data_IF_062335243355
#
_entry.id   IF_062335243355
#
_cell.length_a   1.000
_cell.length_b   1.000
_cell.length_c   1.000
_cell.angle_alpha   90.00
_cell.angle_beta   90.00
_cell.angle_gamma   90.00
#
_symmetry.space_group_name_H-M   'P 1'
#
loop_
_entity.id
_entity.type
_entity.pdbx_description
1 polymer ?
#
# COMPACT_ATOMS: atom_id res chain seq x y z
N UNK A 1 -21.09 19.93 33.21
CA UNK A 1 -19.98 20.29 32.07
C UNK A 1 -18.98 19.37 31.89
N UNK A 2 -18.56 18.55 32.87
CA UNK A 2 -17.74 17.30 32.53
C UNK A 2 -18.06 16.35 31.17
N UNK A 3 -19.15 15.82 30.77
CA UNK A 3 -18.88 14.86 30.24
C UNK A 3 -18.65 15.56 28.59
N UNK A 4 -19.27 16.70 28.34
CA UNK A 4 -19.10 17.51 26.92
C UNK A 4 -18.25 17.83 26.60
N UNK A 5 -17.56 18.03 27.51
CA UNK A 5 -16.02 18.60 27.40
C UNK A 5 -15.15 17.48 27.13
N UNK A 6 -15.00 16.26 28.27
CA UNK A 6 -14.49 15.27 27.61
C UNK A 6 -14.48 14.65 26.50
N UNK A 7 -15.83 14.64 25.70
CA UNK A 7 -16.03 14.55 24.13
C UNK A 7 -15.09 15.12 23.35
N UNK A 8 -15.53 16.72 23.50
CA UNK A 8 -14.80 17.79 22.63
C UNK A 8 -12.92 17.08 22.32
N UNK A 9 -12.60 17.21 23.69
CA UNK A 9 -11.26 17.12 23.78
C UNK A 9 -11.11 16.05 23.16
N UNK A 10 -11.50 14.35 23.54
CA UNK A 10 -10.96 13.17 22.98
C UNK A 10 -11.41 13.48 21.71
N UNK A 11 -12.26 13.98 20.56
CA UNK A 11 -12.33 14.41 19.20
C UNK A 11 -11.14 15.51 19.22
N UNK A 12 -10.47 15.83 19.76
CA UNK A 12 -9.56 16.93 19.14
C UNK A 12 -8.66 16.05 18.86
N UNK A 13 -8.17 15.69 20.39
CA UNK A 13 -7.11 14.48 20.62
C UNK A 13 -6.93 13.61 19.46
N UNK A 14 -7.72 13.03 19.09
CA UNK A 14 -7.90 11.93 18.17
C UNK A 14 -7.66 12.62 16.58
N UNK A 15 -8.75 13.57 16.58
CA UNK A 15 -8.31 14.04 15.00
C UNK A 15 -6.55 14.55 15.39
N UNK A 16 -5.82 15.21 15.96
CA UNK A 16 -4.73 15.34 15.95
C UNK A 16 -3.74 14.34 15.91
N UNK A 17 -3.75 13.46 16.60
CA UNK A 17 -2.77 11.87 16.10
C UNK A 17 -3.64 11.67 15.06
N UNK A 18 -4.25 11.51 14.56
CA UNK A 18 -4.71 11.21 12.97
C UNK A 18 -3.72 12.09 11.69
N UNK A 19 -4.07 13.45 11.97
CA UNK A 19 -3.67 14.36 11.05
C UNK A 19 -1.60 14.43 11.31
N UNK A 20 -1.28 13.53 12.27
CA UNK A 20 0.10 13.33 12.36
C UNK A 20 0.27 12.35 12.09
N UNK A 21 -0.26 11.78 11.49
CA UNK A 21 -0.33 10.00 11.08
C UNK A 21 0.56 9.21 11.92
N UNK A 22 0.21 9.68 12.98
CA UNK A 22 -0.02 8.79 14.47
C UNK A 22 -0.66 7.37 14.72
N UNK A 23 -0.98 6.74 14.03
CA UNK A 23 -1.57 5.27 13.97
C UNK A 23 -1.61 4.80 15.20
N UNK A 24 -0.50 4.94 16.36
CA UNK A 24 -0.52 4.32 17.34
C UNK A 24 -1.42 5.14 18.40
N UNK A 25 -0.82 6.42 18.56
CA UNK A 25 -1.42 7.78 19.63
C UNK A 25 -2.93 7.27 18.71
N UNK A 26 -3.34 7.95 17.67
CA UNK A 26 -4.68 7.38 17.64
C UNK A 26 -5.38 6.27 17.77
N UNK A 27 -4.60 5.05 17.62
CA UNK A 27 -5.28 3.86 17.93
C UNK A 27 -5.71 3.45 19.37
N UNK A 28 -4.89 4.07 20.24
CA UNK A 28 -4.70 4.45 21.84
C UNK A 28 -5.73 4.53 22.36
N UNK A 29 -6.01 6.14 21.70
CA UNK A 29 -7.35 7.19 22.02
C UNK A 29 -8.62 6.33 21.99
N UNK A 30 -8.88 5.38 20.76
CA UNK A 30 -9.92 4.92 20.19
C UNK A 30 -10.30 4.04 21.56
N UNK A 31 -8.74 2.81 22.07
CA UNK A 31 -8.65 1.63 22.38
C UNK A 31 -9.60 2.14 24.04
N UNK A 32 -8.92 3.57 24.73
CA UNK A 32 -8.94 4.25 26.09
C UNK A 32 -10.36 4.35 26.38
N UNK A 33 -10.86 4.86 25.34
CA UNK A 33 -12.48 5.54 25.62
C UNK A 33 -13.39 4.27 25.43
N UNK A 34 -12.82 3.33 24.86
CA UNK A 34 -14.01 2.05 25.01
C UNK A 34 -14.90 1.64 23.78
N UNK A 35 -15.21 0.58 23.38
CA UNK A 35 -15.96 0.63 22.32
C UNK A 35 -16.87 0.95 22.44
N UNK A 36 -17.89 0.72 23.89
CA UNK A 36 -19.01 1.31 23.63
C UNK A 36 -19.23 2.69 23.70
N UNK A 37 -18.27 3.63 24.35
CA UNK A 37 -18.31 5.02 24.06
C UNK A 37 -17.41 5.69 22.74
N UNK A 38 -16.90 4.63 22.56
CA UNK A 38 -16.04 5.17 21.08
C UNK A 38 -17.04 5.09 20.08
N UNK A 39 -18.08 3.77 19.30
CA UNK A 39 -18.53 3.72 18.42
C UNK A 39 -19.42 4.74 18.32
N UNK A 40 -20.25 5.33 18.87
CA UNK A 40 -21.56 6.38 18.93
C UNK A 40 -20.90 7.80 18.30
N UNK A 41 -19.65 7.94 18.67
CA UNK A 41 -18.79 9.07 18.23
C UNK A 41 -18.28 9.14 17.18
N UNK A 42 -17.97 7.89 17.18
CA UNK A 42 -17.36 7.51 15.62
C UNK A 42 -17.84 7.54 14.30
N UNK A 43 -19.31 6.88 14.43
CA UNK A 43 -20.37 6.76 14.05
C UNK A 43 -21.34 8.41 13.12
N UNK A 44 -21.32 9.10 14.50
CA UNK A 44 -21.27 10.43 14.40
C UNK A 44 -20.61 11.29 13.44
N UNK A 45 -19.52 11.11 13.56
CA UNK A 45 -18.22 11.59 12.62
C UNK A 45 -18.20 11.29 11.16
N UNK A 46 -18.79 10.41 10.83
CA UNK A 46 -19.11 9.86 9.25
C UNK A 46 -20.05 10.92 8.87
N UNK A 47 -21.26 11.56 9.34
CA UNK A 47 -21.97 12.80 9.45
C UNK A 47 -21.43 13.71 8.97
N UNK A 48 -20.24 14.03 9.20
CA UNK A 48 -19.53 15.07 9.59
C UNK A 48 -19.13 16.44 7.84
N UNK A 49 -19.45 16.91 7.67
CA UNK A 49 -19.24 18.00 6.49
C UNK A 49 -17.69 18.29 5.95
N UNK A 50 -16.93 18.03 6.73
CA UNK A 50 -15.31 17.43 7.05
C UNK A 50 -15.18 16.27 6.34
N UNK A 51 -14.59 16.12 5.10
CA UNK A 51 -14.22 14.75 4.84
C UNK A 51 -13.00 14.23 5.36
N UNK A 52 -12.43 15.23 6.18
CA UNK A 52 -10.78 14.65 6.91
C UNK A 52 -11.52 13.79 8.59
N UNK A 53 -12.82 14.37 9.08
CA UNK A 53 -13.24 14.19 9.46
C UNK A 53 -13.83 12.47 9.65
N UNK A 54 -14.35 12.78 8.63
CA UNK A 54 -15.08 11.00 7.96
C UNK A 54 -14.14 10.11 7.66
N UNK A 55 -12.63 10.38 7.33
CA UNK A 55 -11.53 9.17 7.08
C UNK A 55 -11.09 9.19 8.43
N UNK A 56 -11.12 10.03 9.13
CA UNK A 56 -10.26 9.63 11.14
C UNK A 56 -11.84 8.76 11.49
N UNK A 57 -12.83 9.23 11.24
CA UNK A 57 -14.39 8.06 11.88
C UNK A 57 -14.23 6.57 11.24
N UNK A 58 -13.41 6.57 9.96
CA UNK A 58 -13.61 5.10 9.12
C UNK A 58 -12.26 4.37 9.92
N UNK A 59 -11.22 5.00 9.94
CA UNK A 59 -10.01 4.71 10.58
C UNK A 59 -10.18 4.23 12.14
N UNK A 60 -11.17 4.96 12.85
CA UNK A 60 -11.74 4.55 14.24
C UNK A 60 -12.51 3.34 14.18
N UNK A 61 -13.10 2.93 13.63
CA UNK A 61 -14.38 1.79 13.32
C UNK A 61 -13.65 0.86 12.44
N UNK A 62 -12.43 1.22 11.97
CA UNK A 62 -11.67 0.22 11.64
C UNK A 62 -10.86 -0.39 12.83
N UNK A 63 -10.54 -0.06 13.68
CA UNK A 63 -10.02 -0.45 15.27
C UNK A 63 -10.35 -0.75 16.00
N UNK A 64 -11.72 -0.22 16.11
CA UNK A 64 -13.02 -1.21 16.98
C UNK A 64 -13.18 -2.49 16.28
N UNK A 65 -13.46 -2.58 15.17
CA UNK A 65 -13.83 -4.02 14.28
C UNK A 65 -15.25 -4.11 14.47
N UNK A 66 -15.31 -5.12 14.53
CA UNK A 66 -16.12 -6.46 14.40
C UNK A 66 -17.46 -6.33 13.38
N UNK A 67 -18.49 -6.89 13.80
CA UNK A 67 -19.25 -7.04 12.17
C UNK A 67 -20.41 -5.75 12.27
N UNK A 68 -20.39 -4.68 13.36
CA UNK A 68 -21.26 -3.95 13.49
C UNK A 68 -20.38 -2.74 12.66
N UNK A 69 -19.15 -2.84 12.85
CA UNK A 69 -18.63 -1.30 12.48
C UNK A 69 -17.74 -1.55 11.19
N UNK A 70 -17.83 -2.84 10.53
CA UNK A 70 -18.38 -3.81 9.42
C UNK A 70 -19.20 -2.66 8.00
N UNK A 71 -20.65 -3.51 8.75
CA UNK A 71 -22.21 -2.97 8.52
C UNK A 71 -22.16 -1.78 8.71
N UNK A 72 -21.55 -0.87 9.61
CA UNK A 72 -21.51 0.72 9.26
C UNK A 72 -20.97 1.21 7.99
N UNK A 73 -19.76 0.73 8.27
CA UNK A 73 -18.49 1.22 7.07
C UNK A 73 -19.01 1.19 5.55
N UNK A 74 -19.66 -0.03 5.43
CA UNK A 74 -20.19 -0.10 4.59
C UNK A 74 -21.84 0.32 4.23
N UNK A 75 -22.26 0.99 4.68
CA UNK A 75 -23.55 1.68 4.66
C UNK A 75 -22.68 3.05 4.21
N UNK A 76 -21.74 3.79 4.80
CA UNK A 76 -21.34 4.81 4.54
C UNK A 76 -20.52 4.59 3.19
N UNK A 77 -19.88 3.79 3.06
CA UNK A 77 -19.05 3.75 1.76
C UNK A 77 -20.02 3.97 0.38
N UNK A 78 -21.25 3.06 0.42
CA UNK A 78 -22.54 3.13 -0.41
C UNK A 78 -22.87 4.85 -0.41
N UNK A 79 -22.55 5.20 1.14
CA UNK A 79 -23.24 7.03 0.38
C UNK A 79 -22.06 7.94 -0.09
N UNK A 80 -21.02 7.60 0.14
CA UNK A 80 -19.82 8.28 -0.19
C UNK A 80 -19.98 8.02 -1.85
N UNK A 81 -19.52 6.72 -2.24
CA UNK A 81 -20.04 6.37 -3.69
C UNK A 81 -20.70 7.28 -4.47
N UNK A 82 -22.18 7.24 -3.57
CA UNK A 82 -23.33 7.78 -4.31
C UNK A 82 -23.12 9.65 -4.25
N UNK A 83 -22.61 10.30 -3.76
CA UNK A 83 -22.21 11.74 -3.97
C UNK A 83 -21.59 12.41 -4.59
N UNK A 84 -20.58 11.59 -5.39
CA UNK A 84 -19.35 12.08 -6.68
C UNK A 84 -18.70 13.29 -6.42
N UNK A 85 -18.80 13.60 -5.36
CA UNK A 85 -18.13 14.81 -5.22
C UNK A 85 -16.44 14.81 -5.17
N UNK A 86 -15.87 15.79 -4.71
CA UNK A 86 -13.93 15.56 -5.17
C UNK A 86 -13.54 14.88 -3.80
N UNK A 87 -14.40 15.42 -2.94
CA UNK A 87 -13.90 14.96 -1.34
C UNK A 87 -14.14 13.42 -0.66
N UNK A 88 -15.02 12.96 -1.95
CA UNK A 88 -15.60 11.70 -1.68
C UNK A 88 -14.93 10.29 -1.64
N UNK A 89 -13.53 11.10 -2.55
CA UNK A 89 -12.48 9.40 -3.16
C UNK A 89 -11.43 9.52 -1.63
N UNK A 90 -11.41 10.08 -1.21
CA UNK A 90 -10.38 10.04 0.16
C UNK A 90 -11.11 9.23 1.30
N UNK A 91 -12.27 9.34 1.24
CA UNK A 91 -13.21 9.09 2.31
C UNK A 91 -13.18 7.55 1.74
N UNK A 92 -13.71 7.39 0.66
CA UNK A 92 -13.98 5.78 -0.21
C UNK A 92 -12.78 4.81 0.07
N UNK A 93 -11.61 5.81 -0.04
CA UNK A 93 -10.34 4.72 0.01
C UNK A 93 -10.45 4.78 1.56
N UNK A 94 -10.43 5.26 2.39
CA UNK A 94 -9.86 5.20 3.66
C UNK A 94 -11.15 4.35 4.74
N UNK A 95 -12.48 4.20 4.08
CA UNK A 95 -13.28 3.57 4.43
C UNK A 95 -13.50 2.00 3.96
N UNK A 96 -12.54 2.18 2.70
CA UNK A 96 -12.09 0.42 2.17
C UNK A 96 -11.08 0.12 2.67
N UNK A 97 -10.09 0.84 3.33
CA UNK A 97 -9.09 -0.16 3.76
C UNK A 97 -9.54 0.05 5.45
N UNK A 98 -10.09 0.66 5.90
CA UNK A 98 -10.86 0.71 7.17
C UNK A 98 -11.50 -1.08 7.37
N UNK A 99 -12.38 -1.55 6.67
CA UNK A 99 -12.79 -2.25 5.69
C UNK A 99 -11.40 -3.96 5.73
N UNK A 100 -10.41 -3.33 5.38
CA UNK A 100 -9.58 -4.50 5.09
C UNK A 100 -9.24 -4.52 6.34
N UNK A 101 -9.07 -3.82 7.32
CA UNK A 101 -8.36 -3.92 8.67
C UNK A 101 -8.85 -4.66 9.41
N UNK A 102 -10.34 -4.23 9.01
CA UNK A 102 -11.41 -5.34 10.33
C UNK A 102 -11.04 -7.30 10.08
N UNK A 103 -11.30 -7.67 10.61
CA UNK A 103 -10.89 -9.47 10.65
C UNK A 103 -12.29 -9.64 10.62
N UNK A 104 -12.52 -10.90 9.62
CA UNK A 104 -13.86 -11.68 9.73
C UNK A 104 -14.58 -11.06 8.51
N UNK A 105 -15.53 -12.47 8.34
CA UNK A 105 -16.28 -12.78 7.89
C UNK A 105 -17.35 -11.44 6.90
N UNK A 106 -17.70 -10.54 7.84
CA UNK A 106 -18.66 -9.74 7.53
C UNK A 106 -17.83 -8.28 6.54
N UNK A 107 -16.30 -8.39 7.11
CA UNK A 107 -15.83 -7.05 6.62
C UNK A 107 -15.42 -7.77 5.02
N UNK A 108 -14.94 -8.98 5.02
CA UNK A 108 -14.91 -9.77 3.44
C UNK A 108 -16.09 -9.14 2.65
N UNK A 109 -17.23 -9.89 3.06
CA UNK A 109 -18.38 -9.90 2.30
C UNK A 109 -18.64 -8.40 1.84
N UNK A 110 -18.35 -7.33 2.69
CA UNK A 110 -18.43 -5.80 2.57
C UNK A 110 -17.69 -5.14 1.15
N UNK A 111 -16.35 -5.98 1.59
CA UNK A 111 -15.33 -5.55 0.11
C UNK A 111 -15.95 -6.45 -1.25
N UNK A 112 -16.31 -8.27 -1.25
CA UNK A 112 -16.93 -8.61 -1.79
C UNK A 112 -17.63 -7.50 -2.74
N UNK A 113 -18.81 -6.98 -1.96
CA UNK A 113 -19.85 -6.18 -2.56
C UNK A 113 -19.34 -5.44 -2.76
N UNK A 114 -18.29 -4.25 -2.62
CA UNK A 114 -18.06 -3.22 -3.81
C UNK A 114 -17.33 -3.47 -4.48
N UNK A 115 -16.22 -4.37 -4.48
CA UNK A 115 -15.80 -5.31 -5.90
C UNK A 115 -16.93 -5.24 -6.97
N UNK A 116 -18.05 -6.28 -6.86
CA UNK A 116 -19.31 -6.60 -7.55
C UNK A 116 -19.78 -5.13 -7.86
N UNK A 117 -19.77 -3.98 -6.91
CA UNK A 117 -20.39 -2.70 -7.33
C UNK A 117 -19.79 -2.20 -8.45
N UNK A 118 -18.17 -1.94 -8.54
CA UNK A 118 -17.12 -1.82 -9.22
C UNK A 118 -17.35 -2.41 -10.45
N UNK A 119 -17.22 -3.52 -10.78
CA UNK A 119 -17.55 -4.72 -11.90
C UNK A 119 -18.30 -4.25 -12.48
N UNK A 120 -19.80 -3.97 -11.91
CA UNK A 120 -20.72 -3.55 -12.93
C UNK A 120 -20.86 -2.29 -13.71
N UNK A 121 -20.12 -1.35 -12.86
CA UNK A 121 -19.90 0.23 -13.74
C UNK A 121 -19.19 0.45 -14.81
N UNK A 122 -18.79 -0.44 -15.50
CA UNK A 122 -18.52 -0.54 -16.91
C UNK A 122 -17.28 0.16 -16.98
N UNK A 123 -16.17 0.67 -15.69
CA UNK A 123 -15.73 1.36 -16.50
C UNK A 123 -14.89 2.01 -14.87
N UNK A 124 -14.31 1.33 -14.04
CA UNK A 124 -13.86 1.73 -12.32
C UNK A 124 -12.74 2.52 -12.22
N UNK A 125 -12.52 3.52 -11.69
CA UNK A 125 -11.06 4.04 -11.66
C UNK A 125 -9.86 3.23 -11.02
N UNK A 126 -8.82 2.85 -11.46
CA UNK A 126 -7.46 1.98 -11.23
C UNK A 126 -7.55 2.14 -10.04
N UNK A 127 -7.40 3.02 -9.30
CA UNK A 127 -7.38 3.55 -8.02
C UNK A 127 -8.61 2.68 -7.00
N UNK A 128 -9.88 3.24 -7.45
CA UNK A 128 -10.79 1.83 -6.88
C UNK A 128 -10.66 0.19 -6.75
N UNK A 129 -9.83 0.13 -7.54
CA UNK A 129 -9.81 -1.00 -8.04
C UNK A 129 -8.25 -1.59 -6.97
N UNK A 130 -7.61 -0.80 -6.78
CA UNK A 130 -6.29 -1.11 -5.92
C UNK A 130 -6.94 -0.96 -4.84
N UNK A 131 -7.50 0.07 -4.34
CA UNK A 131 -7.96 -0.16 -3.10
C UNK A 131 -9.16 -1.36 -2.48
N UNK A 132 -9.74 -1.64 -3.21
CA UNK A 132 -10.49 -3.00 -2.86
C UNK A 132 -9.98 -4.08 -3.35
N UNK A 133 -9.02 -4.25 -3.54
CA UNK A 133 -8.15 -5.23 -4.14
C UNK A 133 -6.67 -5.61 -2.98
N UNK A 134 -6.05 -4.62 -2.26
CA UNK A 134 -5.38 -4.42 -1.26
C UNK A 134 -6.03 -5.21 0.13
N UNK A 135 -7.19 -4.32 -0.01
CA UNK A 135 -8.26 -4.93 1.36
C UNK A 135 -8.34 -5.86 1.43
N UNK A 136 -8.62 -6.77 0.34
CA UNK A 136 -8.88 -8.05 -0.13
C UNK A 136 -7.70 -9.06 0.07
N UNK A 137 -6.83 -8.23 -0.17
CA UNK A 137 -5.51 -9.26 0.23
C UNK A 137 -5.41 -9.45 1.52
N UNK A 138 -6.07 -8.00 2.30
CA UNK A 138 -5.62 -8.34 3.93
C UNK A 138 -6.45 -8.92 4.14
N UNK A 139 -8.03 -9.53 3.85
CA UNK A 139 -8.82 -10.49 4.18
C UNK A 139 -8.71 -11.86 3.22
N UNK A 140 -7.81 -12.26 2.79
CA UNK A 140 -7.16 -13.41 1.87
C UNK A 140 -8.19 -14.17 2.19
N UNK A 141 -8.48 -15.17 1.32
CA UNK A 141 -9.46 -16.34 1.70
C UNK A 141 -9.87 -16.73 0.69
N UNK A 142 -9.41 -18.10 0.37
CA UNK A 142 -9.96 -18.78 -0.65
C UNK A 142 -11.46 -18.71 -1.77
N UNK A 143 -12.24 -18.50 -0.82
CA UNK A 143 -14.07 -18.55 -1.60
C UNK A 143 -13.67 -17.12 -2.74
N UNK A 144 -12.94 -16.27 -2.30
CA UNK A 144 -12.43 -14.92 -2.88
C UNK A 144 -11.80 -15.68 -4.64
N UNK A 145 -11.16 -16.34 -4.71
CA UNK A 145 -10.52 -17.05 -6.15
C UNK A 145 -11.79 -16.90 -7.54
N UNK A 146 -12.72 -17.68 -6.96
CA UNK A 146 -14.10 -17.14 -8.40
C UNK A 146 -14.61 -16.29 -8.78
N UNK A 147 -14.38 -15.28 -7.42
CA UNK A 147 -15.31 -13.78 -7.34
C UNK A 147 -14.33 -12.68 -7.89
N UNK A 148 -13.05 -12.74 -7.61
CA UNK A 148 -11.77 -12.02 -8.19
C UNK A 148 -11.88 -12.66 -10.13
N UNK A 149 -11.88 -13.89 -10.49
CA UNK A 149 -11.98 -14.42 -11.59
C UNK A 149 -13.00 -13.77 -12.37
N UNK A 150 -14.30 -13.94 -11.70
CA UNK A 150 -15.62 -13.12 -12.05
C UNK A 150 -15.52 -11.71 -12.26
N UNK A 151 -14.91 -11.27 -11.57
CA UNK A 151 -15.19 -9.93 -11.83
C UNK A 151 -13.87 -8.92 -13.13
N UNK A 152 -12.29 -9.99 -12.85
CA UNK A 152 -11.06 -9.99 -13.90
C UNK A 152 -12.48 -9.82 -15.03
N UNK A 153 -12.62 -11.13 -15.82
CA UNK A 153 -13.57 -11.61 -16.69
C UNK A 153 -14.45 -10.82 -17.11
N UNK A 154 -15.26 -9.64 -16.33
CA UNK A 154 -16.78 -8.68 -16.35
C UNK A 154 -15.79 -7.72 -16.60
N UNK A 155 -15.14 -7.13 -16.32
CA UNK A 155 -13.86 -6.10 -16.41
C UNK A 155 -12.99 -5.81 -17.88
N UNK A 156 -12.86 -6.93 -18.34
CA UNK A 156 -12.67 -7.48 -19.97
C UNK A 156 -11.43 -6.66 -20.04
N UNK A 157 -10.39 -6.23 -19.31
CA UNK A 157 -9.54 -5.02 -19.83
C UNK A 157 -8.30 -5.86 -20.66
N UNK A 158 -8.09 -4.82 -21.55
CA UNK A 158 -6.68 -5.81 -22.40
C UNK A 158 -5.67 -5.67 -21.87
N UNK A 159 -5.63 -4.56 -20.49
CA UNK A 159 -4.14 -4.27 -20.07
C UNK A 159 -4.45 -5.22 -18.52
N UNK A 160 -3.25 -5.62 -17.96
CA UNK A 160 -3.64 -6.12 -16.46
C UNK A 160 -3.65 -5.33 -15.80
N UNK A 161 -4.48 -5.27 -14.86
CA UNK A 161 -4.99 -4.70 -13.45
C UNK A 161 -4.37 -5.56 -12.00
N UNK A 162 -4.57 -4.70 -11.22
CA UNK A 162 -4.27 -5.61 -9.80
C UNK A 162 -5.21 -6.66 -9.57
N UNK A 163 -6.57 -6.60 -9.94
CA UNK A 163 -7.00 -7.80 -9.79
C UNK A 163 -6.82 -8.96 -10.34
N UNK A 164 -5.75 -8.87 -11.61
CA UNK A 164 -5.20 -9.94 -12.27
C UNK A 164 -3.98 -10.40 -11.11
N UNK A 165 -3.17 -8.96 -10.22
CA UNK A 165 -2.34 -9.43 -9.62
C UNK A 165 -2.88 -10.28 -8.25
N UNK A 166 -3.77 -9.80 -7.56
CA UNK A 166 -4.78 -10.31 -6.77
C UNK A 166 -4.78 -11.82 -6.88
N UNK A 167 -5.55 -12.01 -8.31
CA UNK A 167 -5.89 -13.33 -8.91
C UNK A 167 -4.81 -14.65 -8.78
N UNK A 168 -2.83 -14.19 -8.89
CA UNK A 168 -2.13 -14.90 -9.23
C UNK A 168 -1.66 -15.07 -7.70
N UNK A 169 -1.98 -14.17 -6.59
CA UNK A 169 -1.61 -14.66 -4.90
C UNK A 169 -2.46 -15.33 -4.57
N UNK A 170 -3.53 -15.15 -4.79
CA UNK A 170 -4.79 -16.00 -4.23
C UNK A 170 -4.80 -17.99 -5.00
N UNK A 171 -4.09 -17.92 -5.97
CA UNK A 171 -4.26 -18.89 -6.61
C UNK A 171 -2.51 -19.85 -6.68
N UNK A 172 -1.97 -19.25 -6.56
CA UNK A 172 -0.36 -19.72 -6.31
C UNK A 172 0.23 -20.11 -5.29
N UNK A 173 0.73 -21.31 -4.80
CA UNK A 173 1.99 -21.43 -3.98
C UNK A 173 3.02 -20.77 -3.44
N UNK A 174 3.75 -20.50 -2.74
CA UNK A 174 5.11 -19.52 -2.73
C UNK A 174 6.03 -20.17 -4.19
N UNK A 175 6.04 -21.96 -3.87
CA UNK A 175 7.09 -22.26 -5.03
C UNK A 175 6.32 -21.93 -6.54
N UNK A 176 4.95 -22.11 -6.80
CA UNK A 176 4.58 -21.65 -7.92
C UNK A 176 5.04 -19.86 -8.25
N UNK A 177 4.72 -19.38 -7.05
CA UNK A 177 4.59 -18.22 -7.25
C UNK A 177 6.61 -17.37 -7.46
N UNK A 178 7.11 -17.73 -6.92
CA UNK A 178 8.67 -18.21 -7.65
C UNK A 178 8.98 -18.38 -8.86
N UNK A 179 8.18 -19.15 -9.46
CA UNK A 179 8.87 -20.26 -10.63
C UNK A 179 8.06 -19.32 -11.84
N UNK A 180 6.65 -18.74 -11.33
CA UNK A 180 6.03 -17.63 -12.04
C UNK A 180 6.74 -15.89 -12.43
N UNK A 181 7.15 -15.81 -11.47
CA UNK A 181 7.65 -14.29 -10.91
C UNK A 181 9.34 -14.33 -12.03
N UNK A 182 9.85 -16.06 -11.84
CA UNK A 182 11.14 -16.17 -13.05
C UNK A 182 10.59 -16.14 -14.29
N UNK A 183 9.38 -16.30 -14.83
CA UNK A 183 9.47 -16.60 -16.48
C UNK A 183 9.45 -15.06 -16.84
N UNK A 184 10.28 -15.15 -18.08
CA UNK A 184 10.57 -13.81 -18.78
C UNK A 184 9.09 -14.14 -19.54
N UNK A 185 8.43 -15.03 -20.17
CA UNK A 185 7.10 -14.85 -20.68
C UNK A 185 5.99 -14.19 -20.49
N UNK A 186 5.97 -14.06 -19.08
CA UNK A 186 5.07 -13.04 -18.53
C UNK A 186 5.29 -11.75 -18.14
N UNK A 187 4.34 -11.19 -18.60
CA UNK A 187 4.27 -9.67 -18.69
C UNK A 187 4.67 -8.47 -17.72
N UNK A 188 5.76 -7.65 -17.43
CA UNK A 188 6.06 -6.62 -16.70
C UNK A 188 4.87 -6.37 -16.05
N UNK A 189 3.74 -5.67 -16.51
CA UNK A 189 2.60 -5.10 -16.05
C UNK A 189 2.18 -6.00 -15.13
N UNK A 190 1.83 -7.30 -15.39
CA UNK A 190 1.09 -8.34 -14.71
C UNK A 190 2.03 -8.56 -13.47
N UNK A 191 3.26 -8.77 -13.81
CA UNK A 191 4.21 -8.99 -12.23
C UNK A 191 4.43 -7.53 -11.52
N UNK A 192 4.29 -6.47 -11.90
CA UNK A 192 3.65 -5.20 -11.35
C UNK A 192 2.58 -5.13 -10.70
N UNK A 193 1.43 -5.14 -11.21
CA UNK A 193 0.47 -5.45 -10.56
C UNK A 193 0.21 -6.28 -9.38
N UNK A 194 0.96 -7.41 -9.20
CA UNK A 194 1.49 -8.88 -8.24
C UNK A 194 2.15 -7.72 -7.13
N UNK A 195 3.06 -7.47 -7.52
CA UNK A 195 3.96 -5.87 -6.22
C UNK A 195 3.17 -4.93 -5.64
N UNK A 196 2.25 -4.84 -6.43
CA UNK A 196 1.35 -3.34 -6.09
C UNK A 196 0.53 -3.96 -5.06
N UNK A 197 -0.33 -5.55 -5.02
CA UNK A 197 -0.62 -5.65 -4.05
C UNK A 197 0.07 -6.32 -2.78
N UNK A 198 1.35 -6.71 -3.17
CA UNK A 198 1.76 -7.54 -1.70
C UNK A 198 2.46 -5.99 -1.15
N UNK A 199 2.85 -4.77 -1.69
CA UNK A 199 2.56 -2.83 -0.96
C UNK A 199 2.12 -3.37 0.02
N UNK A 200 0.76 -3.78 -0.14
CA UNK A 200 -0.09 -4.14 1.31
C UNK A 200 0.19 -4.30 3.06
N UNK A 201 0.29 -6.16 2.41
CA UNK A 201 1.28 -6.63 3.19
C UNK A 201 2.01 -8.18 2.30
N UNK A 202 2.89 -8.57 2.90
CA UNK A 202 3.85 -9.50 2.77
C UNK A 202 3.80 -10.35 3.73
N UNK A 203 3.10 -11.84 3.52
CA UNK A 203 3.28 -12.71 4.38
C UNK A 203 4.76 -13.20 4.38
N UNK A 204 4.49 -13.81 5.79
CA UNK A 204 6.28 -14.53 5.60
C UNK A 204 6.69 -15.69 4.96
N UNK A 205 5.83 -16.30 4.50
CA UNK A 205 5.62 -17.94 3.67
C UNK A 205 6.24 -16.95 1.95
N UNK A 206 5.74 -16.07 1.65
CA UNK A 206 5.95 -14.77 0.49
C UNK A 206 7.30 -14.10 0.44
N UNK A 207 7.50 -13.72 1.28
CA UNK A 207 9.43 -13.57 1.79
C UNK A 207 10.15 -14.17 0.71
N UNK A 208 10.10 -15.78 0.82
CA UNK A 208 10.95 -16.45 -0.28
C UNK A 208 11.18 -16.48 -1.68
N UNK A 209 9.64 -15.69 -2.04
CA UNK A 209 9.44 -15.35 -3.92
C UNK A 209 10.28 -14.14 -3.88
N UNK A 210 10.96 -13.37 -3.09
CA UNK A 210 11.10 -11.70 -4.09
C UNK A 210 12.47 -11.99 -4.54
N UNK A 211 13.57 -12.85 -3.81
CA UNK A 211 14.64 -13.24 -5.00
C UNK A 211 14.42 -13.11 -6.89
N UNK A 212 13.20 -13.74 -6.77
CA UNK A 212 12.71 -14.02 -8.25
C UNK A 212 12.54 -12.36 -8.92
N UNK A 213 11.47 -12.07 -8.48
CA UNK A 213 11.11 -10.58 -8.16
C UNK A 213 12.41 -9.61 -8.73
N UNK A 214 13.19 -10.00 -7.90
CA UNK A 214 14.79 -8.82 -8.00
C UNK A 214 15.87 -9.05 -8.88
N UNK A 215 15.41 -10.84 -9.41
CA UNK A 215 16.07 -11.39 -10.89
C UNK A 215 15.16 -10.48 -12.21
N UNK A 216 14.19 -10.63 -12.04
CA UNK A 216 13.66 -9.68 -13.14
C UNK A 216 13.63 -8.28 -13.18
N UNK A 217 13.98 -7.80 -12.24
CA UNK A 217 13.59 -6.44 -12.30
C UNK A 217 15.09 -5.92 -12.89
N UNK A 218 16.16 -6.78 -12.79
CA UNK A 218 17.59 -6.58 -12.97
C UNK A 218 17.46 -6.19 -14.51
N UNK A 219 17.32 -7.61 -15.62
CA UNK A 219 17.60 -6.78 -16.91
C UNK A 219 16.65 -5.13 -17.20
N UNK A 220 15.63 -4.78 -16.44
CA UNK A 220 14.80 -3.72 -16.99
C UNK A 220 15.45 -2.63 -16.28
N UNK A 221 16.51 -2.45 -15.33
CA UNK A 221 17.05 -1.17 -14.77
C UNK A 221 17.42 -0.11 -16.28
N UNK A 222 18.06 -0.44 -17.32
CA UNK A 222 18.41 0.81 -18.07
C UNK A 222 17.14 1.21 -18.82
N UNK A 223 15.77 0.39 -19.38
CA UNK A 223 15.07 0.79 -19.35
C UNK A 223 14.28 1.56 -18.56
N UNK A 224 14.09 1.13 -17.79
CA UNK A 224 13.45 2.10 -16.20
C UNK A 224 14.04 3.37 -16.13
N UNK A 225 15.14 3.18 -16.05
CA UNK A 225 15.87 4.41 -16.10
C UNK A 225 15.47 5.49 -16.92
N UNK A 226 15.43 5.55 -18.19
CA UNK A 226 15.41 6.11 -19.61
C UNK A 226 14.02 6.35 -19.80
N UNK A 227 13.14 5.58 -19.71
CA UNK A 227 11.47 5.60 -20.41
C UNK A 227 10.76 5.44 -18.85
N UNK A 228 10.22 6.32 -19.05
CA UNK A 228 8.33 5.73 -17.95
C UNK A 228 7.59 4.15 -19.20
N UNK A 229 7.40 3.66 -17.99
CA UNK A 229 6.24 2.16 -18.66
C UNK A 229 6.35 1.56 -17.53
N UNK A 230 6.21 0.13 -18.24
CA UNK A 230 6.36 -0.65 -17.32
C UNK A 230 7.04 -1.11 -16.76
N UNK A 231 8.57 -1.30 -17.61
CA UNK A 231 10.14 -1.37 -16.37
C UNK A 231 10.47 -0.55 -14.99
N UNK A 232 9.84 1.02 -15.52
CA UNK A 232 10.06 1.64 -14.78
C UNK A 232 8.99 1.81 -13.10
N UNK A 233 7.66 1.37 -13.64
CA UNK A 233 6.55 0.83 -12.61
C UNK A 233 6.62 0.13 -11.74
N UNK A 234 7.77 -1.60 -12.82
CA UNK A 234 7.91 -2.52 -12.29
C UNK A 234 8.84 -2.78 -10.90
N UNK A 235 9.84 -1.79 -11.16
CA UNK A 235 10.92 -1.36 -10.55
C UNK A 235 10.70 -0.78 -8.64
N UNK A 236 9.57 0.71 -9.49
CA UNK A 236 8.91 1.58 -8.51
C UNK A 236 7.77 0.40 -7.41
N UNK A 237 7.27 -0.79 -7.89
CA UNK A 237 6.46 -1.39 -7.31
C UNK A 237 7.49 -2.42 -6.41
N UNK A 238 8.51 -2.88 -6.77
CA UNK A 238 9.63 -3.64 -5.86
C UNK A 238 10.33 -2.87 -5.00
N UNK A 239 10.64 -1.54 -5.25
CA UNK A 239 10.90 -0.83 -4.27
C UNK A 239 10.03 -0.62 -3.37
N UNK A 240 8.73 0.12 -3.96
CA UNK A 240 7.65 0.10 -2.59
C UNK A 240 7.80 -0.97 -1.86
N UNK A 241 7.64 -2.24 -2.36
CA UNK A 241 7.68 -3.38 -1.59
C UNK A 241 8.58 -3.68 -0.13
N UNK A 242 10.13 -3.68 -0.95
CA UNK A 242 11.07 -3.97 -0.28
C UNK A 242 10.85 -2.73 1.15
N UNK A 243 10.65 -1.61 0.79
CA UNK A 243 10.82 -0.05 1.71
C UNK A 243 9.77 -0.02 2.91
N UNK A 244 8.44 -1.47 2.31
CA UNK A 244 7.36 -1.63 3.21
C UNK A 244 8.28 -1.44 4.76
N UNK A 245 9.26 -2.31 4.86
CA UNK A 245 9.69 -2.96 6.26
C UNK A 245 11.28 -3.40 5.92
N UNK A 246 12.04 -2.60 5.45
CA UNK A 246 13.50 -2.71 5.24
C UNK A 246 14.51 -3.10 6.38
N UNK A 247 14.23 -3.33 7.45
CA UNK A 247 15.08 -3.90 8.30
C UNK A 247 14.81 -4.89 8.75
N UNK A 248 13.15 -5.58 8.08
CA UNK A 248 12.93 -7.13 8.24
C UNK A 248 13.26 -7.48 7.08
N UNK A 249 12.81 -6.91 5.84
CA UNK A 249 12.86 -7.92 4.50
C UNK A 249 14.07 -7.87 3.79
N UNK A 250 15.09 -6.27 4.03
CA UNK A 250 16.16 -6.56 3.11
C UNK A 250 17.11 -7.68 4.28
N UNK A 251 17.39 -8.24 5.50
CA UNK A 251 18.57 -8.79 5.92
C UNK A 251 17.75 -10.64 5.76
N UNK A 252 16.89 -11.12 4.98
CA UNK A 252 16.22 -11.87 4.67
C UNK A 252 16.60 -12.31 3.28
N UNK A 253 17.17 -11.74 2.36
CA UNK A 253 17.53 -11.86 1.25
C UNK A 253 18.97 -12.82 1.51
N UNK A 254 18.97 -13.34 0.54
CA UNK A 254 20.41 -13.49 -0.03
C UNK A 254 21.65 -12.24 -0.34
N UNK A 255 22.69 -12.69 -0.15
CA UNK A 255 23.51 -11.81 0.02
C UNK A 255 23.88 -11.17 -1.85
N UNK A 256 23.60 -11.98 -2.58
CA UNK A 256 23.62 -11.79 -3.77
C UNK A 256 22.67 -10.75 -4.62
N UNK A 257 21.10 -11.13 -3.98
CA UNK A 257 20.25 -10.33 -4.30
C UNK A 257 20.63 -8.97 -3.49
N UNK A 258 21.28 -8.85 -2.13
CA UNK A 258 21.10 -7.25 -1.93
C UNK A 258 22.31 -6.83 -2.41
N UNK A 259 23.22 -7.71 -3.09
CA UNK A 259 24.31 -7.13 -3.41
C UNK A 259 24.08 -6.15 -5.47
N UNK A 260 22.77 -6.75 -5.52
CA UNK A 260 22.07 -6.63 -6.94
C UNK A 260 21.55 -5.70 -6.78
N UNK A 261 20.90 -5.69 -5.65
CA UNK A 261 19.55 -4.17 -5.26
C UNK A 261 20.22 -3.16 -5.03
N UNK A 262 21.31 -3.27 -4.28
CA UNK A 262 22.06 -2.05 -4.32
C UNK A 262 22.92 -1.70 -5.68
N UNK A 263 23.58 -2.56 -6.76
CA UNK A 263 24.07 -1.78 -8.22
C UNK A 263 22.55 -1.43 -9.08
N UNK A 264 21.40 -1.77 -8.97
CA UNK A 264 20.34 -1.54 -9.60
C UNK A 264 19.86 0.08 -8.72
N UNK A 265 20.43 0.34 -7.63
CA UNK A 265 19.51 1.41 -6.76
C UNK A 265 20.99 2.97 -7.61
N UNK A 266 21.93 1.83 -7.72
CA UNK A 266 23.36 3.05 -8.13
C UNK A 266 23.05 3.22 -9.05
N UNK A 267 22.20 2.45 -10.20
CA UNK A 267 22.07 2.83 -11.71
C UNK A 267 20.91 3.64 -11.79
N UNK A 268 19.76 3.87 -11.38
CA UNK A 268 18.60 4.35 -11.09
C UNK A 268 18.99 5.53 -10.59
N UNK A 269 19.49 5.90 -9.35
CA UNK A 269 19.67 7.08 -8.73
C UNK A 269 20.61 8.09 -9.48
N UNK A 270 21.34 7.43 -10.34
CA UNK A 270 22.22 8.39 -11.42
C UNK A 270 21.31 8.57 -12.42
N UNK A 271 20.28 7.83 -13.15
CA UNK A 271 19.86 8.33 -14.48
C UNK A 271 18.33 8.07 -14.66
N UNK A 272 17.72 7.75 -13.70
CA UNK A 272 16.21 7.83 -13.84
C UNK A 272 15.59 9.14 -13.47
N UNK A 273 14.58 9.36 -14.92
CA UNK A 273 13.53 10.62 -14.57
C UNK A 273 12.93 10.48 -13.65
N UNK A 274 12.60 9.66 -13.20
CA UNK A 274 11.21 8.75 -11.89
C UNK A 274 11.55 9.55 -10.71
N UNK A 275 11.38 10.85 -10.14
CA UNK A 275 11.21 11.41 -8.53
C UNK A 275 10.95 10.18 -7.53
N UNK A 276 9.28 9.64 -7.94
CA UNK A 276 9.64 8.74 -6.98
C UNK A 276 10.63 7.58 -6.64
N UNK A 277 11.13 7.13 -7.80
CA UNK A 277 11.96 5.91 -8.47
C UNK A 277 13.57 6.18 -7.37
N UNK A 278 14.06 7.42 -7.43
CA UNK A 278 15.07 8.21 -7.24
C UNK A 278 15.06 8.29 -5.68
N UNK A 279 14.14 8.62 -5.17
CA UNK A 279 13.69 8.77 -3.60
C UNK A 279 13.84 7.41 -3.12
N UNK A 280 13.38 6.34 -3.28
CA UNK A 280 13.13 4.95 -3.43
C UNK A 280 14.59 4.39 -3.20
N UNK A 281 15.35 4.82 -5.08
CA UNK A 281 17.10 4.48 -4.36
C UNK A 281 17.75 4.84 -3.53
N UNK A 282 17.47 6.02 -3.48
CA UNK A 282 18.30 6.83 -2.01
C UNK A 282 18.19 6.14 -0.66
N UNK A 283 16.79 5.42 -0.56
CA UNK A 283 16.55 5.23 0.71
C UNK A 283 17.37 3.54 0.74
N UNK A 284 16.98 2.77 -0.49
CA UNK A 284 17.48 1.50 -0.53
C UNK A 284 19.08 1.56 -0.23
N UNK A 285 19.81 2.67 -1.12
CA UNK A 285 21.26 2.69 -0.93
C UNK A 285 21.67 2.88 0.70
N UNK A 286 21.05 3.87 1.34
CA UNK A 286 21.04 3.78 3.00
C UNK A 286 21.20 2.18 4.20
N UNK A 287 19.94 1.66 3.22
CA UNK A 287 20.43 0.46 4.02
C UNK A 287 21.30 -0.27 3.36
N UNK A 288 21.39 -0.84 1.90
CA UNK A 288 21.98 -1.66 1.08
C UNK A 288 23.52 -1.48 1.10
N UNK A 289 23.81 0.00 0.73
CA UNK A 289 25.38 0.94 0.24
C UNK A 289 26.22 0.65 1.27
N UNK A 290 27.44 1.27 0.52
CA UNK A 290 28.44 1.20 1.18
C UNK A 290 29.36 2.71 1.64
N UNK A 291 30.08 3.11 2.40
CA UNK A 291 30.40 4.35 2.54
C UNK A 291 31.08 4.89 0.79
N UNK A 292 31.16 4.46 -0.21
CA UNK A 292 31.81 5.11 -1.15
C UNK A 292 30.40 5.37 -2.06
N UNK A 293 29.29 4.88 -1.66
CA UNK A 293 27.83 4.98 -2.38
C UNK A 293 27.62 6.58 -1.98
N UNK A 294 27.90 7.23 -0.81
CA UNK A 294 28.15 8.82 -0.26
C UNK A 294 27.71 9.27 -1.40
N UNK A 295 28.64 9.55 -2.23
CA UNK A 295 29.21 10.37 -3.37
C UNK A 295 28.53 10.47 -4.38
N UNK A 296 27.90 9.44 -4.92
CA UNK A 296 26.58 9.08 -5.89
C UNK A 296 25.49 9.60 -5.30
N UNK A 297 25.31 9.64 -3.82
CA UNK A 297 23.85 10.70 -3.71
C UNK A 297 24.00 11.97 -3.57
N UNK A 298 25.18 12.58 -3.20
CA UNK A 298 25.38 13.94 -3.11
C UNK A 298 25.47 13.94 -4.22
N UNK A 299 25.97 13.93 -5.60
CA UNK A 299 26.19 14.24 -6.85
C UNK A 299 24.37 13.85 -7.90
N UNK A 300 23.80 13.72 -7.28
CA UNK A 300 22.54 13.54 -7.72
C UNK A 300 21.48 14.03 -6.46
N UNK A 301 21.41 14.70 -5.72
CA UNK A 301 21.30 15.49 -4.92
C UNK A 301 19.80 16.30 -5.48
N UNK A 302 18.34 16.38 -5.28
CA UNK A 302 17.51 17.05 -6.00
C UNK A 302 17.89 18.72 -5.42
N UNK A 303 17.27 19.40 -6.09
CA UNK A 303 17.54 21.18 -5.54
C UNK A 303 16.43 21.26 -4.44
N UNK A 304 14.91 20.63 -4.72
CA UNK A 304 13.98 20.68 -3.47
C UNK A 304 14.43 20.33 -2.34
N UNK A 305 14.65 21.33 -1.44
CA UNK A 305 15.32 21.15 0.40
C UNK A 305 14.70 20.16 0.83
N UNK A 306 13.02 19.92 0.72
CA UNK A 306 12.66 18.75 1.65
C UNK A 306 13.05 17.37 0.64
N UNK A 307 12.50 17.24 -0.08
CA UNK A 307 13.09 15.89 -1.27
C UNK A 307 14.78 15.48 -0.80
N UNK A 308 15.78 16.83 -1.22
CA UNK A 308 17.11 16.54 -1.00
C UNK A 308 17.63 15.81 0.42
N UNK A 309 16.80 16.32 1.35
CA UNK A 309 17.02 15.59 3.01
C UNK A 309 16.99 14.02 2.59
N UNK A 310 16.10 13.55 1.89
CA UNK A 310 16.11 12.07 1.75
C UNK A 310 17.76 11.51 1.58
N UNK A 311 18.66 12.55 0.62
CA UNK A 311 19.59 11.95 -0.19
C UNK A 311 21.03 12.46 1.13
N UNK A 312 20.73 13.12 1.51
CA UNK A 312 21.45 13.67 2.31
C UNK A 312 21.26 13.32 3.91
N UNK A 313 20.51 12.59 4.36
CA UNK A 313 20.37 11.72 5.74
C UNK A 313 20.56 10.29 5.07
N UNK A 314 20.95 9.86 3.76
CA UNK A 314 20.77 8.86 3.09
C UNK A 314 22.74 8.83 3.06
N UNK A 315 23.06 9.66 2.52
CA UNK A 315 24.97 9.96 2.20
C UNK A 315 25.34 10.19 3.74
N UNK A 316 24.59 10.06 4.68
CA UNK A 316 25.31 10.56 6.33
C UNK A 316 25.31 9.13 6.96
N UNK A 317 24.28 8.29 6.85
CA UNK A 317 24.14 7.21 6.98
C UNK A 317 25.44 6.30 6.45
N UNK A 318 25.74 6.41 5.38
CA UNK A 318 27.04 5.59 4.51
C UNK A 318 27.90 6.22 5.18
N UNK A 319 28.24 7.14 5.45
CA UNK A 319 29.81 7.47 6.15
C UNK A 319 29.77 7.07 7.23
N UNK A 320 28.90 7.45 8.06
CA UNK A 320 28.92 6.40 9.36
C UNK A 320 29.25 4.73 9.33
N UNK A 321 29.28 4.38 8.33
CA UNK A 321 29.38 2.57 8.09
C UNK A 321 31.06 2.75 8.77
N UNK A 322 31.20 1.35 9.36
CA UNK A 322 32.54 0.88 9.38
C UNK A 322 33.19 0.60 8.59
#
# INVERSE_FOLDING_TARGET
MTQKDDVTQWRSEFLDAFDEGDETRARALVSHLGARKARPLLEAMLEDPDAFVRQAAAFGLGELGGAASARRLEHQLALEEARGDHDGAAVVEALTQALGRIKGTSARESLIRRLQRLSATGGPEPADLNDVACALWRNRHPELIPIVRQAVETLGRPSPTVLHGLLVLLETSPEELRAWASDDSIPLELKGEVLTVLTEEIPETLVSTLPAFISSAWPQVETAAKHKGAASGYCVALFSLLLLSPERLLPMLPEADRSRLRDMARKLVAATSSLKCALQTAVLLRHLGQPEDAALLEAHRPADPGLAKVFDDAALALRGRP
#
